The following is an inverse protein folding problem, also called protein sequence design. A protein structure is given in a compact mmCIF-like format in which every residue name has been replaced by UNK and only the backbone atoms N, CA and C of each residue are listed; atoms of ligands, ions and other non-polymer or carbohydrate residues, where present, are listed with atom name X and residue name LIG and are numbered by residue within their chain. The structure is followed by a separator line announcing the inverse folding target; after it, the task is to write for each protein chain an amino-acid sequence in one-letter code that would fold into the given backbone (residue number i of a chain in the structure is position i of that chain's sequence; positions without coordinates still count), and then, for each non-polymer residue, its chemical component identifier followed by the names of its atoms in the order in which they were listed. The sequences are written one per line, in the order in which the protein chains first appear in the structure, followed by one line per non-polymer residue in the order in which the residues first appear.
data_IF_918422280131
#
_entry.id   IF_918422280131
#
_cell.length_a   1.000
_cell.length_b   1.000
_cell.length_c   1.000
_cell.angle_alpha   90.00
_cell.angle_beta   90.00
_cell.angle_gamma   90.00
#
_symmetry.space_group_name_H-M   'P 1'
#
loop_
_entity.id
_entity.type
_entity.pdbx_description
1 polymer ?
#
# COMPACT_ATOMS: atom_id res chain seq x y z
N UNK A 1 3.89 24.77 -32.11
CA UNK A 1 3.95 25.35 -30.31
C UNK A 1 5.46 25.67 -29.91
N UNK A 2 4.76 26.96 -29.06
CA UNK A 2 6.97 27.07 -29.11
C UNK A 2 7.35 26.59 -27.94
N UNK A 3 8.95 26.09 -28.11
CA UNK A 3 9.35 24.70 -26.94
C UNK A 3 9.31 25.33 -25.48
N UNK A 4 8.95 26.57 -25.03
CA UNK A 4 8.56 27.20 -23.83
C UNK A 4 7.38 26.93 -23.52
N UNK A 5 6.54 26.86 -24.49
CA UNK A 5 5.18 26.84 -23.73
C UNK A 5 4.80 24.94 -23.64
N UNK A 6 5.17 24.00 -23.83
CA UNK A 6 5.35 22.88 -23.83
C UNK A 6 5.79 22.63 -22.15
N UNK A 7 6.69 22.61 -22.15
CA UNK A 7 7.48 22.90 -20.93
C UNK A 7 6.95 23.06 -19.83
N UNK A 8 6.73 24.68 -19.96
CA UNK A 8 5.74 25.01 -18.88
C UNK A 8 3.90 24.49 -18.91
N UNK A 9 3.19 23.83 -19.97
CA UNK A 9 2.60 23.16 -20.01
C UNK A 9 2.68 21.62 -18.80
N UNK A 10 3.79 20.81 -18.93
CA UNK A 10 4.38 19.63 -18.31
C UNK A 10 4.27 19.52 -17.05
N UNK A 11 4.98 21.07 -16.66
CA UNK A 11 4.86 21.43 -14.82
C UNK A 11 3.60 21.95 -14.67
N UNK A 12 3.01 22.30 -14.94
CA UNK A 12 1.47 22.51 -14.63
C UNK A 12 0.95 21.60 -14.66
N UNK A 13 0.73 20.61 -15.14
CA UNK A 13 0.07 19.23 -15.43
C UNK A 13 0.39 18.74 -14.67
N UNK A 14 1.85 18.60 -13.84
CA UNK A 14 2.18 17.33 -12.66
C UNK A 14 2.15 18.30 -11.57
N UNK A 15 1.81 19.47 -11.13
CA UNK A 15 1.63 19.92 -9.96
C UNK A 15 0.38 19.72 -10.07
N UNK A 16 -0.86 19.97 -10.59
CA UNK A 16 -1.88 19.48 -10.46
C UNK A 16 -2.08 17.63 -10.22
N UNK A 17 -1.55 17.35 -10.54
CA UNK A 17 -1.60 15.82 -10.47
C UNK A 17 -0.53 15.45 -9.23
N UNK A 18 0.14 16.12 -8.70
CA UNK A 18 0.38 16.17 -6.94
C UNK A 18 -0.07 16.17 -6.18
N UNK A 19 -1.05 17.85 -6.86
CA UNK A 19 -2.05 18.01 -5.82
C UNK A 19 -3.15 16.99 -5.41
N UNK A 20 -3.83 16.40 -6.41
CA UNK A 20 -4.87 15.18 -7.07
C UNK A 20 -4.50 14.19 -5.06
N UNK A 21 -2.89 13.66 -5.63
CA UNK A 21 -2.34 12.68 -4.83
C UNK A 21 -2.51 13.10 -3.33
N UNK A 22 -1.66 14.07 -3.28
CA UNK A 22 -1.71 15.01 -1.81
C UNK A 22 -2.83 15.12 -1.69
N UNK A 23 -4.34 15.55 -2.18
CA UNK A 23 -5.29 15.84 -0.78
C UNK A 23 -6.26 15.50 -0.66
N UNK A 24 -5.78 13.93 -0.33
CA UNK A 24 -6.28 12.93 0.94
C UNK A 24 -5.70 11.66 0.42
N UNK A 25 -4.43 10.87 1.03
CA UNK A 25 -4.60 9.41 0.85
C UNK A 25 -5.71 8.64 1.49
N UNK A 26 -6.40 8.23 0.43
CA UNK A 26 -7.66 7.11 0.55
C UNK A 26 -6.93 5.61 1.15
N UNK A 27 -7.45 5.16 2.19
CA UNK A 27 -7.25 4.25 2.78
C UNK A 27 -7.86 3.19 1.89
N UNK A 28 -7.13 2.40 1.06
CA UNK A 28 -8.38 1.52 -0.22
C UNK A 28 -8.24 0.29 0.74
N UNK A 29 -9.10 -0.58 -0.19
CA UNK A 29 -9.00 -2.10 -0.05
C UNK A 29 -10.14 -2.03 0.90
N UNK A 30 -10.19 -3.86 1.66
CA UNK A 30 -11.46 -4.09 2.31
C UNK A 30 -12.06 -5.57 2.36
N UNK A 31 -12.46 -5.92 2.83
CA UNK A 31 -13.57 -7.58 2.65
C UNK A 31 -14.01 -7.34 1.16
N UNK A 32 -13.16 -8.57 0.56
CA UNK A 32 -13.51 -8.62 -1.01
C UNK A 32 -13.01 -7.40 -1.80
N UNK A 33 -12.13 -6.70 -1.57
CA UNK A 33 -11.43 -6.03 -2.41
C UNK A 33 -9.83 -6.49 -2.38
N UNK A 34 -9.37 -6.10 -3.77
CA UNK A 34 -7.69 -6.69 -3.84
C UNK A 34 -6.87 -5.40 -3.94
N UNK A 35 -5.76 -5.14 -2.88
CA UNK A 35 -5.14 -4.33 -3.59
C UNK A 35 -3.68 -4.65 -3.75
N UNK A 36 -3.04 -4.03 -5.13
CA UNK A 36 -1.89 -4.36 -5.51
C UNK A 36 -1.23 -3.53 -4.93
N UNK A 37 0.36 -3.93 -4.34
CA UNK A 37 1.05 -2.74 -4.06
C UNK A 37 2.41 -2.94 -4.87
N UNK A 38 2.77 -1.76 -5.05
CA UNK A 38 4.25 -1.58 -5.96
C UNK A 38 5.56 -0.75 -5.24
N UNK A 39 6.68 -0.81 -5.61
CA UNK A 39 7.68 -0.24 -4.93
C UNK A 39 8.61 0.08 -6.42
N UNK A 40 8.53 1.75 -6.47
CA UNK A 40 9.55 2.37 -7.38
C UNK A 40 10.47 3.34 -6.91
N UNK A 41 11.80 2.83 -7.38
CA UNK A 41 12.53 4.17 -7.21
C UNK A 41 12.43 5.51 -8.71
N UNK A 42 12.53 6.51 -7.53
CA UNK A 42 12.52 7.62 -8.52
C UNK A 42 13.66 8.20 -8.57
N UNK A 43 14.69 7.68 -9.19
CA UNK A 43 15.78 8.34 -9.85
C UNK A 43 16.68 7.44 -11.03
N UNK A 44 15.98 6.74 -11.76
CA UNK A 44 16.69 5.85 -12.62
C UNK A 44 16.96 7.19 -14.08
N UNK A 45 18.13 7.32 -13.95
CA UNK A 45 19.24 7.65 -15.34
C UNK A 45 19.13 6.81 -16.55
N UNK A 46 17.79 7.56 -17.22
CA UNK A 46 17.74 6.78 -18.89
C UNK A 46 19.19 6.87 -19.59
N UNK A 47 19.55 5.77 -19.49
CA UNK A 47 20.70 5.36 -20.70
C UNK A 47 21.87 5.94 -19.88
N UNK A 48 22.17 5.66 -18.59
CA UNK A 48 23.18 6.17 -17.82
C UNK A 48 23.63 7.58 -18.15
N UNK A 49 23.03 8.34 -18.98
CA UNK A 49 23.47 9.57 -20.01
C UNK A 49 22.48 10.99 -18.95
N UNK A 50 22.49 12.14 -18.96
CA UNK A 50 22.11 13.59 -18.41
C UNK A 50 22.50 13.44 -17.15
N UNK A 51 21.25 14.25 -15.98
CA UNK A 51 21.35 14.90 -14.92
C UNK A 51 21.45 14.03 -14.05
N UNK A 52 22.13 14.05 -12.75
CA UNK A 52 21.62 12.90 -11.53
C UNK A 52 20.69 13.75 -11.00
N UNK A 53 19.39 12.95 -10.86
CA UNK A 53 18.96 13.37 -9.61
C UNK A 53 18.87 12.62 -8.31
N UNK A 54 18.25 13.42 -7.03
CA UNK A 54 17.80 12.72 -6.00
C UNK A 54 17.27 11.16 -6.10
N UNK A 55 17.58 10.09 -5.09
CA UNK A 55 16.46 9.42 -5.25
C UNK A 55 16.05 9.04 -4.49
N UNK A 56 14.61 8.42 -4.81
CA UNK A 56 13.46 9.13 -3.84
C UNK A 56 12.78 6.87 -4.06
N UNK A 57 12.38 6.51 -2.84
CA UNK A 57 11.52 5.39 -2.90
C UNK A 57 10.17 5.97 -2.66
N UNK A 58 9.28 5.00 -3.73
CA UNK A 58 7.58 5.29 -3.30
C UNK A 58 7.28 4.09 -3.11
N UNK A 59 6.16 3.60 -2.30
CA UNK A 59 5.17 2.51 -2.07
C UNK A 59 3.82 3.62 -3.12
N UNK A 60 3.71 2.63 -3.90
CA UNK A 60 2.00 2.89 -4.28
C UNK A 60 1.25 1.85 -4.33
N UNK A 61 -0.10 1.59 -3.80
CA UNK A 61 -0.84 1.05 -3.86
C UNK A 61 -2.39 1.31 -4.58
N UNK A 62 -2.95 0.19 -5.39
CA UNK A 62 -4.21 0.73 -6.18
C UNK A 62 -5.09 -0.69 -6.27
N UNK A 63 -6.30 -0.37 -5.76
CA UNK A 63 -7.95 -1.54 -5.64
C UNK A 63 -8.19 -1.75 -6.62
N UNK A 64 -7.77 -2.90 -7.13
CA UNK A 64 -8.31 -3.33 -8.50
C UNK A 64 -9.74 -2.93 -8.94
N UNK A 65 -10.45 -3.34 -7.91
CA UNK A 65 -12.03 -2.81 -8.24
C UNK A 65 -12.70 -1.78 -8.31
N UNK A 66 -11.85 -0.76 -7.34
CA UNK A 66 -12.43 0.98 -7.44
C UNK A 66 -11.40 1.63 -8.03
N UNK A 67 -10.08 1.20 -8.19
CA UNK A 67 -9.72 2.13 -9.08
C UNK A 67 -9.03 3.05 -8.19
N UNK A 68 -9.13 3.28 -6.99
CA UNK A 68 -8.30 3.66 -5.54
C UNK A 68 -7.05 3.37 -5.60
N UNK A 69 -6.42 4.49 -5.39
CA UNK A 69 -4.41 4.19 -5.07
C UNK A 69 -3.89 5.53 -4.45
N UNK A 70 -2.94 4.90 -3.88
CA UNK A 70 -2.15 5.59 -2.91
C UNK A 70 -0.58 5.90 -3.41
N UNK A 71 0.06 6.74 -3.22
CA UNK A 71 1.43 6.99 -3.62
C UNK A 71 2.31 7.93 -2.42
N UNK A 72 2.43 7.18 -1.98
CA UNK A 72 3.33 7.76 -0.36
C UNK A 72 5.35 7.65 -0.65
N UNK A 73 6.15 8.74 -0.10
CA UNK A 73 7.15 9.00 -0.21
C UNK A 73 7.56 7.91 1.14
N UNK A 74 8.66 7.08 0.93
CA UNK A 74 9.42 5.82 1.57
C UNK A 74 11.45 6.30 1.99
N UNK A 75 11.60 6.44 2.58
CA UNK A 75 13.31 5.96 2.87
C UNK A 75 13.98 5.23 1.91
N UNK A 76 13.87 3.72 2.41
CA UNK A 76 14.00 2.34 1.64
C UNK A 76 13.14 1.50 1.60
N UNK A 77 13.26 0.05 1.00
CA UNK A 77 12.30 -0.69 0.80
C UNK A 77 12.47 -1.78 1.77
N UNK A 78 12.88 -1.39 2.33
CA UNK A 78 12.91 -2.15 4.11
C UNK A 78 11.54 -2.41 4.48
N UNK A 79 10.99 -3.83 4.81
CA UNK A 79 10.06 -4.56 5.64
C UNK A 79 9.55 -3.54 6.65
N UNK A 80 10.53 -3.14 7.69
CA UNK A 80 10.46 -2.08 8.64
C UNK A 80 9.88 -1.00 8.17
N UNK A 81 10.14 -0.29 6.84
CA UNK A 81 9.56 0.98 6.45
C UNK A 81 8.29 0.67 5.85
N UNK A 82 8.31 -0.40 4.95
CA UNK A 82 7.03 -0.80 4.15
C UNK A 82 5.55 -0.79 4.75
N UNK A 83 6.14 -1.81 6.07
CA UNK A 83 4.98 -2.30 6.58
C UNK A 83 4.14 -1.49 7.74
N UNK A 84 4.57 -0.45 8.20
CA UNK A 84 3.55 0.52 8.72
C UNK A 84 2.97 1.47 7.87
N UNK A 85 3.45 1.59 6.34
CA UNK A 85 2.77 2.34 5.33
C UNK A 85 1.43 1.41 4.62
N UNK A 86 1.72 0.32 4.72
CA UNK A 86 0.48 -0.58 4.56
C UNK A 86 -0.63 -0.52 5.03
N UNK A 87 -0.22 -0.67 6.82
CA UNK A 87 -1.01 -0.81 8.06
C UNK A 87 -2.14 0.48 8.16
N UNK A 88 -1.25 1.57 7.71
CA UNK A 88 -2.11 2.66 7.33
C UNK A 88 -2.69 3.06 5.93
N UNK A 89 -2.69 2.46 5.12
CA UNK A 89 -3.24 3.16 3.44
C UNK A 89 -3.54 1.80 3.37
N UNK A 90 -4.10 0.60 3.85
CA UNK A 90 -4.69 -0.83 3.52
C UNK A 90 -5.65 -1.01 4.40
N UNK A 91 -6.75 -1.23 4.40
CA UNK A 91 -7.71 -1.86 5.02
C UNK A 91 -7.68 -3.32 5.38
N UNK A 92 -7.72 -3.68 6.74
CA UNK A 92 -7.30 -4.82 6.82
C UNK A 92 -8.79 -5.81 6.96
N UNK A 93 -8.22 -7.15 6.03
CA UNK A 93 -9.82 -7.96 5.96
C UNK A 93 -9.86 -8.44 7.15
N UNK A 94 -10.72 -7.77 7.96
CA UNK A 94 -11.11 -9.16 8.77
C UNK A 94 -12.18 -9.77 8.16
N UNK A 95 -11.60 -11.16 8.20
CA UNK A 95 -12.48 -12.23 8.73
C UNK A 95 -13.85 -11.75 8.99
N UNK A 96 -15.07 -11.53 9.28
CA UNK A 96 -16.09 -11.97 9.91
C UNK A 96 -15.71 -12.87 10.73
N UNK A 97 -15.35 -13.27 11.12
CA UNK A 97 -15.54 -14.55 12.57
C UNK A 97 -17.26 -14.30 12.39
N UNK A 98 -17.65 -15.91 11.99
CA UNK A 98 -19.31 -15.53 12.06
C UNK A 98 -19.72 -15.28 13.59
N UNK A 99 -20.49 -14.15 14.08
CA UNK A 99 -20.73 -14.47 15.58
C UNK A 99 -21.63 -15.42 15.93
N UNK A 100 -20.82 -16.14 15.89
CA UNK A 100 -21.20 -17.62 16.97
C UNK A 100 -19.93 -18.19 18.15
N UNK A 101 -20.34 -17.01 18.57
CA UNK A 101 -19.53 -17.85 20.14
C UNK A 101 -20.73 -18.67 20.89
N UNK A 102 -20.14 -19.97 20.17
CA UNK A 102 -20.77 -21.20 21.38
C UNK A 102 -19.88 -21.54 22.11
N UNK A 103 -19.81 -21.74 22.82
CA UNK A 103 -19.11 -22.01 24.56
C UNK A 103 -18.57 -23.78 24.02
N UNK A 104 -17.74 -24.49 23.61
CA UNK A 104 -16.98 -25.42 23.78
C UNK A 104 -16.65 -25.43 25.21
N UNK A 105 -17.29 -25.81 26.53
CA UNK A 105 -16.97 -25.84 27.75
C UNK A 105 -15.88 -27.39 27.66
N UNK A 106 -14.95 -27.05 28.10
CA UNK A 106 -14.20 -28.38 28.79
C UNK A 106 -14.94 -29.71 29.64
N UNK A 107 -15.20 -30.58 28.37
CA UNK A 107 -15.42 -31.75 28.26
C UNK A 107 -14.68 -32.39 29.75
N UNK A 108 -14.91 -32.18 31.14
CA UNK A 108 -13.89 -33.00 32.16
C UNK A 108 -13.84 -34.70 31.37
N UNK A 109 -13.21 -35.15 31.11
CA UNK A 109 -12.81 -36.45 31.12
C UNK A 109 -11.71 -37.07 31.96
N UNK A 110 -12.62 -37.93 33.16
CA UNK A 110 -11.55 -38.59 34.17
C UNK A 110 -10.19 -39.23 33.85
N UNK A 111 -9.10 -39.00 34.17
CA UNK A 111 -7.79 -40.14 34.84
C UNK A 111 -8.43 -41.03 34.78
N UNK A 112 -8.00 -42.47 34.39
CA UNK A 112 -8.10 -43.47 34.21
C UNK A 112 -7.30 -44.29 33.74
N UNK A 113 -5.59 -44.26 34.96
CA UNK A 113 -4.65 -45.16 35.11
C UNK A 113 -5.03 -46.59 34.95
N UNK A 114 -4.66 -47.32 33.49
CA UNK A 114 -4.23 -48.85 34.29
C UNK A 114 -3.41 -49.28 33.53
N UNK A 115 -2.25 -49.32 34.48
CA UNK A 115 -1.00 -50.32 34.46
C UNK A 115 -1.26 -52.06 34.61
N UNK A 116 -0.40 -52.34 33.07
CA UNK A 116 -0.09 -53.60 33.07
C UNK A 116 1.27 -53.65 32.34
#
# INVERSE_FOLDING_TARGET
MPPRQTVTWNRLMREVAAESINRKPCVIGGERLTVELDESLFSKRKGNSGRVYPQQWVLGGVCRETGECFLVQVADRSSKTLIPVVKEYVRPVLRSLPMNAERIAPSKRKATQTCV
#
